data_IF_973278074632
#
_entry.id   IF_973278074632
#
_cell.length_a   1.000
_cell.length_b   1.000
_cell.length_c   1.000
_cell.angle_alpha   90.00
_cell.angle_beta   90.00
_cell.angle_gamma   90.00
#
_symmetry.space_group_name_H-M   'P 1'
#
loop_
_entity.id
_entity.type
_entity.pdbx_description
1 polymer ?
#
# COMPACT_ATOMS: atom_id res chain seq x y z
N UNK A 1 -15.67 -11.54 -3.10
CA UNK A 1 -14.24 -11.47 -2.74
C UNK A 1 -14.72 -10.50 -1.42
N UNK A 2 -13.41 -10.81 0.02
CA UNK A 2 -13.48 -10.73 0.54
C UNK A 2 -12.64 -9.21 0.60
N UNK A 3 -12.94 -8.04 1.11
CA UNK A 3 -12.33 -7.35 1.61
C UNK A 3 -11.66 -6.95 2.64
N UNK A 4 -10.42 -6.55 2.89
CA UNK A 4 -9.46 -6.66 3.82
C UNK A 4 -10.14 -5.16 4.74
N UNK A 5 -9.83 -5.40 5.75
CA UNK A 5 -9.61 -4.25 6.73
C UNK A 5 -8.94 -3.70 7.71
N UNK A 6 -8.98 -3.07 8.53
CA UNK A 6 -8.25 -2.84 9.67
C UNK A 6 -8.05 -4.17 10.92
N UNK A 7 -9.28 -4.64 11.12
CA UNK A 7 -10.06 -6.04 12.00
C UNK A 7 -9.53 -7.29 11.36
N UNK A 8 -8.85 -7.12 10.13
CA UNK A 8 -8.49 -8.54 9.35
C UNK A 8 -7.65 -9.17 9.75
N UNK A 9 -6.23 -8.54 10.05
CA UNK A 9 -5.71 -9.06 10.82
C UNK A 9 -4.79 -7.86 12.32
N UNK A 10 -3.99 -8.75 12.81
CA UNK A 10 -3.21 -7.73 14.00
C UNK A 10 -2.21 -7.03 13.22
N UNK A 11 -1.84 -6.00 13.48
CA UNK A 11 -1.57 -5.16 12.96
C UNK A 11 -0.75 -3.89 13.99
N UNK A 12 0.22 -3.42 13.79
CA UNK A 12 1.29 -2.96 14.53
C UNK A 12 1.30 -1.15 13.97
N UNK A 13 1.25 -0.39 14.41
CA UNK A 13 1.20 1.22 13.79
C UNK A 13 2.96 1.51 12.91
N UNK A 14 2.55 2.45 12.23
CA UNK A 14 3.79 2.67 11.47
C UNK A 14 4.47 3.67 12.39
N UNK A 15 5.48 3.31 12.44
CA UNK A 15 7.00 3.67 13.36
C UNK A 15 6.58 5.34 13.24
N UNK A 16 7.05 6.18 14.17
CA UNK A 16 6.75 7.55 14.18
C UNK A 16 8.22 8.16 13.38
N UNK A 17 9.46 7.38 13.51
CA UNK A 17 10.17 7.87 12.29
C UNK A 17 10.21 7.88 10.81
N UNK A 18 8.63 7.24 10.84
CA UNK A 18 8.49 7.11 8.91
C UNK A 18 8.86 8.13 8.23
N UNK A 19 9.30 8.13 6.67
CA UNK A 19 9.82 9.26 6.25
C UNK A 19 8.99 9.53 5.12
N UNK A 20 8.54 10.88 4.81
CA UNK A 20 7.57 11.03 3.80
C UNK A 20 8.13 11.08 2.00
N UNK A 21 7.71 10.47 1.08
CA UNK A 21 8.52 11.17 -0.12
C UNK A 21 6.85 11.25 -1.09
N UNK A 22 7.13 12.86 -1.31
CA UNK A 22 5.62 13.03 -2.39
C UNK A 22 6.22 12.03 -3.69
N UNK A 23 4.58 11.73 -4.23
CA UNK A 23 4.87 10.56 -5.71
C UNK A 23 3.00 11.29 -6.45
N UNK A 24 3.20 10.72 -7.49
CA UNK A 24 2.12 10.50 -8.35
C UNK A 24 1.71 9.43 -8.89
N UNK A 25 1.33 8.62 -8.35
CA UNK A 25 1.25 7.32 -8.78
C UNK A 25 0.09 7.43 -9.27
N UNK A 26 -1.09 7.07 -10.69
CA UNK A 26 -2.26 7.43 -11.06
C UNK A 26 -2.73 6.14 -11.28
N UNK A 27 -3.94 6.43 -10.88
CA UNK A 27 -5.09 4.59 -11.59
C UNK A 27 -6.56 5.42 -11.80
N UNK A 28 -7.02 4.50 -12.43
CA UNK A 28 -8.25 4.98 -12.94
C UNK A 28 -9.53 4.00 -11.57
N UNK A 29 -10.57 5.12 -11.86
CA UNK A 29 -11.34 4.71 -10.86
C UNK A 29 -11.62 3.42 -10.95
N UNK A 30 -11.59 2.27 -11.85
CA UNK A 30 -11.74 0.69 -11.90
C UNK A 30 -11.29 0.30 -11.12
N UNK A 31 -9.45 0.62 -11.37
CA UNK A 31 -8.42 0.65 -10.82
C UNK A 31 -8.50 0.68 -9.63
N UNK A 32 -8.64 1.45 -8.80
CA UNK A 32 -8.89 2.13 -8.04
C UNK A 32 -9.77 1.94 -7.25
N UNK A 33 -11.39 0.92 -7.43
CA UNK A 33 -12.19 0.11 -6.79
C UNK A 33 -11.61 -1.64 -6.30
N UNK A 34 -10.73 -1.41 -7.37
CA UNK A 34 -9.92 -2.88 -7.35
C UNK A 34 -9.05 -2.70 -5.61
N UNK A 35 -8.03 -1.54 -5.94
CA UNK A 35 -6.77 -1.63 -4.81
C UNK A 35 -7.87 -1.06 -3.35
N UNK A 36 -8.79 -0.78 -3.04
CA UNK A 36 -9.80 -0.34 -2.11
C UNK A 36 -10.22 -1.99 -1.98
N UNK A 37 -10.01 -2.57 -2.06
CA UNK A 37 -10.59 -4.39 -1.77
C UNK A 37 -9.52 -4.71 -0.79
N UNK A 38 -8.07 -4.09 -1.14
CA UNK A 38 -7.16 -5.01 -0.12
C UNK A 38 -6.99 -6.38 -0.66
N UNK A 39 -5.95 -6.85 0.38
CA UNK A 39 -5.55 -8.15 0.54
C UNK A 39 -5.49 -8.50 1.10
N UNK A 40 -5.70 -10.14 1.84
CA UNK A 40 -5.71 -10.66 2.82
C UNK A 40 -4.72 -11.79 2.48
N UNK A 41 -3.74 -11.61 3.28
CA UNK A 41 -2.93 -13.41 2.88
C UNK A 41 -3.42 -14.20 3.34
N UNK A 42 -3.53 -15.32 2.56
CA UNK A 42 -3.59 -16.50 3.11
C UNK A 42 -2.68 -17.98 2.98
N UNK A 43 -1.45 -17.96 2.66
CA UNK A 43 -0.74 -18.58 2.66
C UNK A 43 0.95 -17.83 3.20
N UNK A 44 1.99 -18.51 3.61
CA UNK A 44 3.15 -17.90 3.91
C UNK A 44 3.61 -17.40 2.84
N UNK A 45 3.41 -18.07 1.28
CA UNK A 45 4.82 -16.77 0.92
C UNK A 45 4.09 -15.47 0.37
N UNK A 46 2.37 -15.50 0.56
CA UNK A 46 1.87 -13.66 0.35
C UNK A 46 2.61 -13.10 1.67
N UNK A 47 3.18 -12.59 1.56
CA UNK A 47 4.38 -11.59 2.13
C UNK A 47 3.54 -10.17 3.23
N UNK A 48 2.29 -9.97 2.16
CA UNK A 48 1.74 -8.54 2.25
C UNK A 48 0.07 -8.56 3.12
N UNK A 49 -0.42 -7.66 3.84
CA UNK A 49 -1.59 -7.85 4.02
C UNK A 49 -1.69 -6.07 3.47
N UNK A 50 -2.97 -5.71 3.00
CA UNK A 50 -3.51 -4.35 2.70
C UNK A 50 -4.54 -3.91 2.81
N UNK A 51 -4.70 -3.23 3.67
CA UNK A 51 -6.37 -2.71 3.63
C UNK A 51 -6.23 -0.86 3.20
N UNK A 52 -7.59 -0.24 3.25
CA UNK A 52 -8.12 0.60 3.12
C UNK A 52 -8.97 0.94 3.78
N UNK A 53 -8.32 2.61 4.41
CA UNK A 53 -9.40 3.16 5.53
C UNK A 53 -9.24 4.87 4.80
N UNK A 54 -9.99 6.06 5.06
CA UNK A 54 -10.24 6.74 5.16
C UNK A 54 -8.79 8.01 4.06
N UNK A 55 -9.26 7.29 2.84
CA UNK A 55 -8.63 8.21 2.10
C UNK A 55 -6.97 7.41 2.05
N UNK A 56 -6.59 6.47 3.04
CA UNK A 56 -5.28 5.66 3.11
C UNK A 56 -4.95 4.38 2.10
N UNK A 57 -4.05 3.96 1.77
CA UNK A 57 -3.71 2.36 1.86
C UNK A 57 -2.44 2.14 2.62
N UNK A 58 -2.89 0.88 3.36
CA UNK A 58 -1.95 0.34 4.34
C UNK A 58 -0.84 -0.49 4.07
N UNK A 59 -0.02 -0.93 4.12
CA UNK A 59 0.79 -1.57 3.41
C UNK A 59 1.69 -2.69 4.55
N UNK A 60 1.27 -3.60 5.22
CA UNK A 60 1.63 -4.03 6.44
C UNK A 60 2.50 -5.48 5.53
N UNK A 61 3.18 -5.94 6.49
CA UNK A 61 3.88 -6.84 6.53
C UNK A 61 3.09 -8.38 7.25
N UNK A 62 2.58 -9.19 6.40
CA UNK A 62 1.67 -10.15 7.05
C UNK A 62 1.68 -10.67 7.49
N UNK A 63 2.55 -11.15 8.26
CA UNK A 63 2.82 -11.90 9.19
C UNK A 63 3.76 -11.68 10.35
N UNK A 64 4.30 -9.87 10.62
CA UNK A 64 5.05 -9.36 11.90
C UNK A 64 3.98 -8.29 12.09
N UNK A 65 3.41 -7.70 10.99
CA UNK A 65 1.76 -6.66 11.29
C UNK A 65 2.59 -5.27 11.24
N UNK A 66 4.00 -5.63 10.61
CA UNK A 66 4.46 -3.96 10.96
C UNK A 66 4.00 -3.52 9.70
N UNK A 67 3.86 -1.93 9.59
CA UNK A 67 2.96 -1.31 8.88
C UNK A 67 4.66 -0.52 8.24
N UNK A 68 4.46 -1.36 6.76
CA UNK A 68 6.26 -0.18 5.70
C UNK A 68 5.68 0.32 5.02
N UNK A 69 4.85 0.59 4.25
CA UNK A 69 4.38 1.50 3.82
C UNK A 69 2.89 2.30 3.72
N UNK A 70 2.35 3.37 3.95
CA UNK A 70 1.11 4.06 3.42
C UNK A 70 1.39 5.19 2.57
N UNK A 71 -0.03 5.09 2.17
CA UNK A 71 -0.39 5.78 1.01
C UNK A 71 -1.44 7.08 0.80
N UNK A 72 -1.26 8.03 0.41
CA UNK A 72 -2.72 8.87 0.82
C UNK A 72 -2.84 9.55 -0.47
N UNK A 73 -4.31 9.04 -1.16
CA UNK A 73 -5.62 8.79 -2.39
C UNK A 73 -5.47 10.22 -2.50
N UNK A 74 -5.80 10.65 -3.57
CA UNK A 74 -6.80 12.14 -4.18
C UNK A 74 -7.04 11.52 -5.31
N UNK A 75 -8.84 12.38 -5.47
CA UNK A 75 -9.05 12.18 -6.55
C UNK A 75 -8.71 13.82 -7.09
N UNK A 76 -7.93 13.27 -9.02
CA UNK A 76 -7.40 14.25 -9.50
C UNK A 76 -8.31 14.06 -11.23
N UNK A 77 -9.12 13.52 -11.41
CA UNK A 77 -9.89 13.62 -12.50
C UNK A 77 -11.44 12.79 -12.21
N UNK A 78 -12.98 12.91 -13.07
CA UNK A 78 -13.44 12.68 -13.25
C UNK A 78 -13.26 10.88 -12.76
N UNK A 79 -12.58 10.04 -13.33
CA UNK A 79 -12.16 8.77 -13.52
C UNK A 79 -10.70 8.67 -12.92
N UNK A 80 -10.01 9.39 -12.57
CA UNK A 80 -8.25 9.17 -12.26
C UNK A 80 -8.42 9.78 -10.83
N UNK A 81 -7.83 8.92 -10.11
CA UNK A 81 -7.14 9.29 -8.85
C UNK A 81 -5.10 9.39 -8.82
N UNK A 82 -4.80 9.53 -7.48
CA UNK A 82 -3.71 9.73 -7.45
C UNK A 82 -2.99 9.35 -5.54
N UNK A 83 -1.82 8.29 -5.77
CA UNK A 83 -1.64 8.16 -4.69
C UNK A 83 -0.31 9.37 -4.66
N UNK A 84 -0.40 10.02 -4.14
CA UNK A 84 0.07 11.70 -3.53
C UNK A 84 1.40 11.61 -2.56
N UNK A 85 1.16 10.61 -1.30
CA UNK A 85 2.16 10.71 -0.51
C UNK A 85 2.35 9.66 0.10
N UNK A 86 3.68 9.17 0.16
CA UNK A 86 4.21 7.82 0.58
C UNK A 86 5.17 7.88 1.45
N UNK A 87 4.41 7.74 2.80
CA UNK A 87 5.49 7.20 3.84
C UNK A 87 5.90 5.93 3.90
N UNK A 88 7.73 6.07 4.52
CA UNK A 88 8.31 5.19 4.28
C UNK A 88 8.71 4.72 5.78
N UNK A 89 8.74 3.05 6.40
CA UNK A 89 9.17 2.61 7.64
C UNK A 89 10.79 2.32 6.76
N UNK A 90 11.85 3.17 6.68
CA UNK A 90 13.16 3.02 6.27
C UNK A 90 13.78 1.61 7.07
N UNK A 91 13.54 1.38 7.77
CA UNK A 91 14.39 0.27 8.97
C UNK A 91 13.86 -1.12 8.21
N UNK A 92 12.56 -1.09 7.58
CA UNK A 92 11.73 -2.10 7.03
C UNK A 92 11.74 -2.55 5.75
N UNK A 93 11.83 -1.19 4.94
CA UNK A 93 11.67 -1.11 3.58
C UNK A 93 12.39 -2.15 2.46
N UNK A 94 11.93 -1.86 1.41
CA UNK A 94 13.22 -2.77 0.38
C UNK A 94 14.63 -2.07 0.67
N UNK A 95 14.19 -0.54 -0.09
CA UNK A 95 15.56 0.19 0.17
C UNK A 95 15.25 1.38 1.58
N UNK A 96 16.34 1.27 2.66
CA UNK A 96 16.45 1.80 3.93
C UNK A 96 16.90 3.28 3.09
N UNK A 97 17.57 3.79 2.18
CA UNK A 97 17.14 5.44 1.86
C UNK A 97 16.05 5.42 1.48
N UNK A 98 15.03 6.73 1.93
CA UNK A 98 13.88 6.92 1.18
C UNK A 98 14.18 7.94 -0.05
N UNK A 99 15.35 8.51 -0.36
CA UNK A 99 15.38 8.66 -1.92
C UNK A 99 15.60 8.06 -2.72
N UNK A 100 15.63 6.45 -2.69
CA UNK A 100 15.85 5.43 -3.48
C UNK A 100 14.71 5.17 -3.93
N UNK A 101 14.76 5.45 -5.67
CA UNK A 101 13.85 4.66 -6.40
C UNK A 101 12.70 3.62 -6.10
N UNK A 102 13.76 2.36 -5.61
CA UNK A 102 13.46 1.14 -4.88
C UNK A 102 12.61 1.08 -4.45
N UNK A 103 12.07 1.84 -3.40
CA UNK A 103 10.73 1.41 -3.04
C UNK A 103 9.53 2.22 -3.40
N UNK A 104 9.68 3.49 -4.57
CA UNK A 104 8.52 3.99 -5.31
C UNK A 104 8.48 2.87 -6.43
N UNK A 105 9.52 2.73 -7.21
CA UNK A 105 9.12 0.97 -8.05
C UNK A 105 8.54 0.05 -7.09
N UNK A 106 8.46 -0.76 -6.20
CA UNK A 106 8.14 -1.52 -5.57
C UNK A 106 6.94 -1.43 -5.18
N UNK A 107 5.98 -0.46 -4.75
CA UNK A 107 5.04 0.11 -4.49
C UNK A 107 4.07 0.42 -5.79
N UNK A 108 4.59 0.74 -6.17
CA UNK A 108 3.53 1.23 -7.54
C UNK A 108 3.80 -0.43 -8.47
N UNK A 109 4.83 -0.96 -8.61
CA UNK A 109 4.59 -2.31 -8.71
C UNK A 109 3.04 -3.73 -7.92
N UNK A 110 3.50 -3.56 -6.88
CA UNK A 110 2.57 -4.41 -5.66
C UNK A 110 1.10 -3.83 -6.04
N UNK A 111 0.68 -2.31 -5.93
CA UNK A 111 -0.81 -1.71 -6.65
C UNK A 111 -0.93 -2.26 -7.44
N UNK A 112 -0.01 -1.80 -9.11
CA UNK A 112 -0.41 -2.13 -10.11
C UNK A 112 -1.21 -4.10 -9.71
N UNK A 113 0.15 -4.96 -9.57
CA UNK A 113 -1.08 -6.36 -9.36
C UNK A 113 -2.14 -6.16 -8.72
N UNK A 114 -1.98 -5.40 -7.74
CA UNK A 114 -3.57 -5.59 -6.77
C UNK A 114 -4.22 -4.90 -7.75
N UNK A 115 -4.73 -3.64 -8.53
CA UNK A 115 -5.30 -2.90 -9.09
C UNK A 115 -5.86 -4.68 -10.03
N UNK A 116 -5.05 -5.21 -11.06
CA UNK A 116 -5.53 -6.49 -11.52
C UNK A 116 -5.86 -7.96 -10.82
N UNK A 117 -5.63 -8.00 -9.48
CA UNK A 117 -5.93 -9.11 -8.68
C UNK A 117 -4.99 -10.43 -9.48
N UNK A 118 -3.78 -9.65 -9.70
CA UNK A 118 -2.87 -10.93 -10.14
C UNK A 118 -2.56 -11.11 -8.60
N UNK A 119 -1.44 -12.29 -8.74
CA UNK A 119 -0.63 -12.54 -7.68
C UNK A 119 0.21 -12.16 -6.93
N UNK A 120 0.04 -11.97 -5.49
CA UNK A 120 0.80 -10.68 -5.09
C UNK A 120 1.64 -11.63 -3.95
#
# INVERSE_FOLDING_TARGET
MEIATRDSRKIKPMANDAILVLIDLRFSKTEIDSIKCGFIPKQMEQKWFIFYENDWIYLHRAWTGYCIYKLKIKQVEKNEFSFYQLWIDCDKAISQDPNDEANILFVNSLLNSLSKRELI
#
